data_IF_501503751082
#
_entry.id   IF_501503751082
#
_cell.length_a   1.000
_cell.length_b   1.000
_cell.length_c   1.000
_cell.angle_alpha   90.00
_cell.angle_beta   90.00
_cell.angle_gamma   90.00
#
_symmetry.space_group_name_H-M   'P 1'
#
loop_
_entity.id
_entity.type
_entity.pdbx_description
1 polymer ?
#
# COMPACT_ATOMS: atom_id res chain seq x y z
N UNK A 1 18.53 20.59 -12.79
CA UNK A 1 18.02 21.67 -13.04
C UNK A 1 16.72 20.89 -14.51
N UNK A 2 17.15 20.37 -15.45
CA UNK A 2 16.24 19.94 -16.40
C UNK A 2 15.27 18.80 -16.16
N UNK A 3 15.26 17.94 -15.28
CA UNK A 3 14.32 17.22 -14.21
C UNK A 3 12.92 18.23 -13.48
N UNK A 4 13.33 19.06 -13.20
CA UNK A 4 12.63 20.31 -12.70
C UNK A 4 11.70 20.71 -13.27
N UNK A 5 12.65 21.84 -14.42
CA UNK A 5 11.85 21.86 -15.31
C UNK A 5 10.33 20.90 -16.25
N UNK A 6 11.16 20.30 -16.26
CA UNK A 6 9.86 18.95 -16.65
C UNK A 6 9.08 18.87 -15.70
N UNK A 7 8.79 18.51 -14.57
CA UNK A 7 7.90 18.40 -13.83
C UNK A 7 6.98 19.72 -13.50
N UNK A 8 7.35 21.38 -13.76
CA UNK A 8 6.45 22.05 -13.89
C UNK A 8 6.10 21.81 -15.48
N UNK A 9 6.60 21.37 -16.13
CA UNK A 9 5.90 21.02 -17.15
C UNK A 9 4.54 20.21 -17.50
N UNK A 10 4.55 19.40 -16.74
CA UNK A 10 4.05 18.32 -16.70
C UNK A 10 2.47 18.74 -16.43
N UNK A 11 1.31 18.08 -17.59
CA UNK A 11 -0.04 18.47 -17.36
C UNK A 11 -0.35 17.59 -16.27
N UNK A 12 -1.21 18.61 -15.17
CA UNK A 12 -2.11 17.91 -13.81
C UNK A 12 -2.81 16.33 -14.61
N UNK A 13 -2.39 15.63 -13.96
CA UNK A 13 -2.69 14.58 -13.74
C UNK A 13 -4.12 14.32 -13.83
N UNK A 14 -4.50 13.70 -15.07
CA UNK A 14 -6.67 14.22 -15.29
C UNK A 14 -6.87 12.55 -15.20
N UNK A 15 -7.33 11.71 -14.52
CA UNK A 15 -8.11 10.99 -14.23
C UNK A 15 -9.32 10.83 -15.91
N UNK A 16 -8.49 9.84 -17.18
CA UNK A 16 -9.27 9.33 -17.86
C UNK A 16 -9.99 8.79 -18.14
N UNK A 17 -10.06 7.61 -17.22
CA UNK A 17 -11.35 6.25 -17.22
C UNK A 17 -11.52 5.92 -16.02
N UNK A 18 -12.29 6.05 -15.62
CA UNK A 18 -12.93 4.97 -14.36
C UNK A 18 -13.31 3.47 -14.43
N UNK A 19 -13.40 2.77 -13.48
CA UNK A 19 -14.04 1.65 -14.09
C UNK A 19 -15.33 1.47 -12.94
N UNK A 20 -16.11 1.48 -13.19
CA UNK A 20 -17.66 1.61 -12.48
C UNK A 20 -17.47 -0.08 -11.54
N UNK A 21 -18.74 -0.13 -10.70
CA UNK A 21 -18.73 -1.44 -9.99
C UNK A 21 -19.41 -2.44 -11.36
N UNK A 22 -20.18 -2.40 -12.74
CA UNK A 22 -20.29 -3.63 -13.10
C UNK A 22 -19.33 -3.82 -14.05
N UNK A 23 -18.19 -3.23 -13.81
CA UNK A 23 -17.39 -3.51 -14.70
C UNK A 23 -17.06 -2.69 -15.81
N UNK A 24 -17.99 -1.89 -15.86
CA UNK A 24 -18.42 -1.12 -17.04
C UNK A 24 -17.21 0.52 -17.12
N UNK A 25 -16.62 0.76 -18.32
CA UNK A 25 -16.12 1.91 -18.44
C UNK A 25 -16.26 3.15 -18.52
N UNK A 26 -16.06 4.14 -17.89
CA UNK A 26 -16.96 5.67 -17.66
C UNK A 26 -15.52 6.59 -17.97
N UNK A 27 -16.27 6.90 -19.21
CA UNK A 27 -15.24 7.94 -19.91
C UNK A 27 -15.66 8.94 -19.57
N UNK A 28 -14.09 10.56 -19.94
CA UNK A 28 -15.16 11.56 -20.20
C UNK A 28 -14.84 12.31 -18.86
N UNK A 29 -14.38 13.48 -18.42
CA UNK A 29 -13.89 13.97 -17.37
C UNK A 29 -15.15 14.34 -16.28
N UNK A 30 -16.02 14.98 -17.06
CA UNK A 30 -17.43 15.09 -16.64
C UNK A 30 -18.17 14.05 -15.69
N UNK A 31 -18.62 13.07 -16.20
CA UNK A 31 -18.65 11.63 -15.53
C UNK A 31 -17.92 11.15 -14.81
N UNK A 32 -16.44 11.00 -14.89
CA UNK A 32 -15.47 10.80 -13.94
C UNK A 32 -15.69 11.80 -13.01
N UNK A 33 -15.88 12.86 -12.31
CA UNK A 33 -15.71 13.51 -11.31
C UNK A 33 -17.35 13.81 -11.04
N UNK A 34 -18.47 13.18 -11.96
CA UNK A 34 -19.93 13.17 -11.08
C UNK A 34 -19.65 11.92 -10.22
N UNK A 35 -19.19 10.74 -10.91
CA UNK A 35 -19.27 9.24 -10.52
C UNK A 35 -18.42 9.26 -9.33
N UNK A 36 -17.42 9.96 -9.30
CA UNK A 36 -16.04 9.77 -8.02
C UNK A 36 -16.62 11.03 -6.69
N UNK A 37 -17.44 12.05 -7.05
CA UNK A 37 -18.20 12.82 -6.09
C UNK A 37 -19.17 12.02 -5.83
N UNK A 38 -19.96 11.16 -6.49
CA UNK A 38 -21.19 10.58 -5.88
C UNK A 38 -21.09 9.67 -4.88
N UNK A 39 -19.59 8.57 -5.07
CA UNK A 39 -19.31 7.50 -4.69
C UNK A 39 -18.51 7.85 -3.42
N UNK A 40 -17.84 8.92 -3.42
CA UNK A 40 -17.01 9.50 -2.09
C UNK A 40 -17.78 10.44 -1.27
N UNK A 41 -19.16 10.77 -1.77
CA UNK A 41 -20.42 11.21 -0.84
C UNK A 41 -20.97 9.70 -0.31
N UNK A 42 -21.28 8.81 -1.03
CA UNK A 42 -21.90 7.63 -0.09
C UNK A 42 -20.19 7.15 0.80
N UNK A 43 -19.25 7.12 0.45
CA UNK A 43 -18.47 6.39 1.54
C UNK A 43 -18.50 7.41 2.77
N UNK A 44 -18.70 8.59 2.76
CA UNK A 44 -18.59 9.90 3.90
C UNK A 44 -19.99 10.15 4.34
N UNK A 45 -20.90 9.62 3.29
CA UNK A 45 -22.07 9.94 4.02
C UNK A 45 -22.16 9.12 5.51
N UNK A 46 -21.33 9.19 6.18
CA UNK A 46 -21.50 8.77 7.57
C UNK A 46 -23.44 8.89 7.71
N UNK A 47 -24.13 7.41 8.20
CA UNK A 47 -24.89 7.25 8.91
C UNK A 47 -25.25 8.34 10.20
N UNK A 48 -26.17 9.37 9.46
CA UNK A 48 -26.21 10.38 10.64
C UNK A 48 -26.33 9.83 12.55
N UNK A 49 -25.98 9.85 13.51
CA UNK A 49 -25.98 9.38 14.54
C UNK A 49 -25.02 8.11 14.51
N UNK A 50 -24.10 8.05 14.49
CA UNK A 50 -22.57 7.42 14.91
C UNK A 50 -22.33 7.53 16.22
N UNK A 51 -23.16 7.69 16.98
CA UNK A 51 -23.04 8.15 18.27
C UNK A 51 -21.08 7.75 18.91
N UNK A 52 -20.51 8.10 19.90
CA UNK A 52 -19.16 7.38 20.23
C UNK A 52 -19.85 6.10 20.91
N UNK A 53 -20.85 5.84 21.51
CA UNK A 53 -21.32 4.70 21.66
C UNK A 53 -21.44 3.45 20.91
N UNK A 54 -21.97 4.14 19.57
CA UNK A 54 -21.91 3.17 18.89
C UNK A 54 -20.39 2.46 18.41
N UNK A 55 -19.61 2.74 18.31
CA UNK A 55 -18.41 3.08 17.74
C UNK A 55 -17.55 2.09 18.91
N UNK A 56 -17.78 2.67 20.19
CA UNK A 56 -17.42 1.61 20.82
C UNK A 56 -17.81 0.48 20.74
N UNK A 57 -18.90 0.09 21.04
CA UNK A 57 -19.31 -1.09 20.40
C UNK A 57 -19.27 -2.02 19.37
N UNK A 58 -18.88 -1.23 18.24
CA UNK A 58 -18.71 -1.81 17.13
C UNK A 58 -17.08 -2.31 17.27
N UNK A 59 -16.30 -1.27 17.83
CA UNK A 59 -14.90 -1.93 18.25
C UNK A 59 -14.64 -2.65 19.56
N UNK A 60 -15.30 -2.94 20.39
CA UNK A 60 -15.28 -3.66 21.32
C UNK A 60 -15.75 -4.84 20.80
N UNK A 61 -16.90 -5.08 20.09
CA UNK A 61 -17.15 -6.26 19.34
C UNK A 61 -16.54 -6.89 18.09
N UNK A 62 -15.61 -6.07 18.10
CA UNK A 62 -14.29 -6.58 17.03
C UNK A 62 -13.43 -7.78 17.82
N UNK A 63 -13.56 -8.37 17.17
CA UNK A 63 -12.46 -9.77 17.76
C UNK A 63 -11.31 -9.74 17.01
N UNK A 64 -10.73 -8.52 17.31
CA UNK A 64 -9.36 -8.61 16.74
C UNK A 64 -8.08 -9.56 17.26
N UNK A 65 -7.58 -10.68 16.52
CA UNK A 65 -6.72 -11.49 16.19
C UNK A 65 -5.39 -11.02 17.65
N UNK A 66 -5.57 -11.17 18.41
CA UNK A 66 -4.33 -11.14 19.33
C UNK A 66 -3.31 -11.82 19.12
N UNK A 67 -2.49 -11.22 19.24
CA UNK A 67 -0.70 -11.99 18.72
C UNK A 67 -0.73 -12.62 20.43
N UNK A 68 -0.17 -14.33 20.53
CA UNK A 68 -0.45 -14.68 21.82
C UNK A 68 1.14 -14.08 21.86
N UNK A 69 1.98 -14.44 23.35
CA UNK A 69 2.39 -13.48 24.11
C UNK A 69 4.20 -13.95 23.16
N UNK A 70 3.96 -15.50 22.88
CA UNK A 70 5.59 -15.90 22.27
C UNK A 70 5.52 -15.36 21.05
N UNK A 71 4.24 -14.62 20.34
CA UNK A 71 4.93 -14.23 19.04
C UNK A 71 5.11 -12.40 19.03
N UNK A 72 4.84 -11.74 20.22
CA UNK A 72 4.84 -10.74 20.64
C UNK A 72 6.32 -10.74 20.59
N UNK A 73 6.76 -11.46 21.67
CA UNK A 73 7.92 -11.54 22.12
C UNK A 73 8.98 -11.52 20.58
N UNK A 74 8.61 -12.51 19.97
CA UNK A 74 9.37 -12.76 18.75
C UNK A 74 9.38 -11.81 17.39
N UNK A 75 8.53 -10.79 17.82
CA UNK A 75 8.78 -9.65 17.16
C UNK A 75 8.98 -8.23 17.65
N UNK A 76 8.71 -8.45 19.26
CA UNK A 76 10.02 -7.54 19.92
C UNK A 76 11.60 -7.61 19.53
N UNK A 77 11.94 -9.11 19.58
CA UNK A 77 13.33 -9.51 19.54
C UNK A 77 14.23 -9.12 18.74
N UNK A 78 15.31 -9.09 18.42
CA UNK A 78 16.76 -8.53 17.81
C UNK A 78 16.31 -9.66 16.13
N UNK A 79 16.55 -9.14 15.42
CA UNK A 79 16.47 -9.90 14.14
C UNK A 79 17.49 -10.05 13.89
N UNK A 80 17.44 -12.07 13.61
CA UNK A 80 18.17 -12.67 13.07
C UNK A 80 18.52 -12.39 11.69
N UNK A 81 19.94 -13.12 11.09
CA UNK A 81 20.30 -13.28 10.43
C UNK A 81 19.17 -14.33 9.17
N UNK A 82 18.72 -15.43 9.75
CA UNK A 82 17.89 -16.07 9.16
C UNK A 82 16.03 -14.84 8.43
N UNK A 83 16.00 -14.35 9.46
CA UNK A 83 14.96 -13.68 9.21
C UNK A 83 15.49 -12.25 7.70
N UNK A 84 16.59 -11.99 7.78
CA UNK A 84 17.31 -11.17 6.99
C UNK A 84 17.42 -12.02 5.62
N UNK A 85 18.17 -13.41 5.41
CA UNK A 85 17.91 -14.41 4.56
C UNK A 85 16.35 -14.40 3.52
N UNK A 86 15.34 -15.24 4.39
CA UNK A 86 13.99 -14.86 4.39
C UNK A 86 13.51 -13.62 3.29
N UNK A 87 13.76 -12.79 3.96
CA UNK A 87 13.26 -10.88 3.49
C UNK A 87 13.81 -10.94 2.57
N UNK A 88 14.81 -11.05 2.02
CA UNK A 88 15.91 -11.30 0.38
C UNK A 88 15.50 -11.80 -0.31
N UNK A 89 15.04 -12.94 0.13
CA UNK A 89 14.84 -14.53 -0.93
C UNK A 89 13.41 -13.77 -0.92
N UNK A 90 12.48 -13.43 -0.57
CA UNK A 90 11.04 -12.98 -0.97
C UNK A 90 10.85 -11.80 -1.89
N UNK A 91 11.71 -10.71 -2.02
CA UNK A 91 12.05 -9.74 -2.93
C UNK A 91 11.91 -9.98 -4.31
N UNK A 92 10.82 -9.53 -4.84
CA UNK A 92 10.65 -9.51 -6.62
C UNK A 92 11.76 -8.70 -6.93
N UNK A 93 12.56 -9.81 -7.80
CA UNK A 93 13.51 -9.45 -8.67
C UNK A 93 13.08 -8.32 -9.98
N UNK A 94 13.79 -7.09 -9.77
CA UNK A 94 13.64 -6.25 -10.88
C UNK A 94 12.95 -5.01 -10.55
N UNK A 95 12.74 -5.07 -8.98
CA UNK A 95 12.42 -3.61 -8.33
C UNK A 95 13.56 -2.60 -7.67
N UNK A 96 14.83 -2.61 -8.72
CA UNK A 96 15.47 -2.60 -8.07
C UNK A 96 15.74 -1.39 -6.92
N UNK A 97 15.95 -1.03 -5.91
CA UNK A 97 16.28 -0.16 -4.85
C UNK A 97 17.55 0.50 -5.03
N UNK A 98 17.58 1.75 -4.73
CA UNK A 98 18.82 2.62 -5.46
C UNK A 98 20.55 2.23 -4.42
N UNK A 99 21.58 3.10 -4.40
CA UNK A 99 22.44 3.19 -4.49
C UNK A 99 22.69 2.74 -3.00
N UNK A 100 21.66 2.84 -1.84
CA UNK A 100 21.64 3.16 -0.92
C UNK A 100 20.43 2.15 -0.05
N UNK A 101 20.14 1.53 -1.04
CA UNK A 101 19.06 0.22 0.05
C UNK A 101 18.15 -0.65 -0.57
N UNK A 102 19.04 -1.61 -0.80
CA UNK A 102 18.90 -3.56 -1.49
C UNK A 102 18.16 -3.26 -3.27
N UNK A 103 17.74 -3.98 -3.14
CA UNK A 103 18.41 -5.17 -4.25
C UNK A 103 19.07 -4.62 -6.03
N UNK A 104 20.20 -4.59 -5.90
CA UNK A 104 20.73 -5.09 -7.44
C UNK A 104 22.02 -5.80 -7.48
N UNK A 105 21.19 -7.67 -7.45
CA UNK A 105 21.94 -8.69 -7.02
C UNK A 105 22.37 -9.53 -6.30
N UNK A 106 21.81 -10.12 -5.77
CA UNK A 106 22.58 -11.41 -4.45
C UNK A 106 23.24 -12.19 -4.82
N UNK A 107 24.14 -11.85 -6.26
CA UNK A 107 25.36 -12.27 -6.59
C UNK A 107 26.05 -12.44 -5.45
N UNK A 108 25.75 -12.86 -4.01
CA UNK A 108 26.67 -13.90 -3.14
C UNK A 108 27.59 -14.60 -4.48
N UNK A 109 28.51 -14.78 -4.53
CA UNK A 109 29.84 -15.68 -5.28
C UNK A 109 29.96 -16.53 -4.11
N UNK A 110 28.89 -17.63 -4.60
CA UNK A 110 28.89 -19.14 -4.29
C UNK A 110 30.18 -19.96 -5.26
N UNK A 111 30.97 -19.30 -5.94
CA UNK A 111 32.38 -19.62 -6.03
C UNK A 111 33.43 -19.52 -5.23
N UNK A 112 33.46 -20.07 -4.13
CA UNK A 112 35.15 -20.63 -3.64
C UNK A 112 34.86 -22.78 -3.24
N UNK A 113 35.67 -23.24 -3.97
CA UNK A 113 35.63 -24.91 -4.12
C UNK A 113 35.92 -25.08 -5.60
N UNK A 114 36.42 -25.54 -6.51
CA UNK A 114 37.40 -26.01 -6.41
C UNK A 114 38.89 -25.70 -7.47
#
# INVERSE_FOLDING_TARGET
MLAWLLRQERPVPIIRMLRGPSGEKILGQLRVNSNLQEHLRAIYATPRGVGVTWIREYLDGLQVPRLTEAQSDKLEGELSLDDLVEALGGMVSGKAPGPDGLPVCVELCTHVRE
#
